data_IF_352249456618
#
_entry.id   IF_352249456618
#
_cell.length_a   1.000
_cell.length_b   1.000
_cell.length_c   1.000
_cell.angle_alpha   90.00
_cell.angle_beta   90.00
_cell.angle_gamma   90.00
#
_symmetry.space_group_name_H-M   'P 1'
#
loop_
_entity.id
_entity.type
_entity.pdbx_description
1 polymer ?
#
# COMPACT_ATOMS: atom_id res chain seq x y z
N UNK A 1 10.03 -21.33 -1.28
CA UNK A 1 10.48 -20.27 -1.45
C UNK A 1 9.10 -18.82 -1.43
N UNK A 2 7.75 -19.41 -1.60
CA UNK A 2 6.97 -18.25 -1.71
C UNK A 2 6.76 -17.49 -0.30
N UNK A 3 6.45 -19.19 0.90
CA UNK A 3 6.53 -18.68 2.33
C UNK A 3 7.45 -17.32 3.29
N UNK A 4 8.76 -17.58 2.27
CA UNK A 4 9.62 -16.67 3.15
C UNK A 4 9.29 -15.24 2.12
N UNK A 5 8.90 -14.99 1.54
CA UNK A 5 8.81 -13.51 0.85
C UNK A 5 7.27 -12.91 1.64
N UNK A 6 6.63 -14.32 1.80
CA UNK A 6 5.69 -13.82 2.43
C UNK A 6 5.75 -13.01 3.90
N UNK A 7 6.33 -13.54 5.09
CA UNK A 7 7.03 -13.56 6.03
C UNK A 7 7.54 -12.23 6.08
N UNK A 8 8.37 -12.22 4.98
CA UNK A 8 8.97 -10.79 5.02
C UNK A 8 7.97 -9.26 4.81
N UNK A 9 7.35 -10.06 4.16
CA UNK A 9 6.05 -8.99 3.41
C UNK A 9 5.49 -8.42 4.90
N UNK A 10 4.81 -9.68 5.36
CA UNK A 10 4.00 -9.15 6.86
C UNK A 10 4.77 -9.17 8.26
N UNK A 11 6.11 -8.82 8.10
CA UNK A 11 6.90 -8.21 8.93
C UNK A 11 7.09 -7.03 9.04
N UNK A 12 7.41 -6.41 7.64
CA UNK A 12 7.27 -5.31 7.01
C UNK A 12 6.16 -4.42 7.18
N UNK A 13 4.69 -5.01 7.10
CA UNK A 13 3.44 -4.69 6.98
C UNK A 13 3.03 -4.35 8.19
N UNK A 14 3.28 -5.07 9.19
CA UNK A 14 2.82 -5.06 10.85
C UNK A 14 4.11 -3.56 11.70
N UNK A 15 5.00 -3.41 10.99
CA UNK A 15 6.08 -2.14 11.45
C UNK A 15 5.72 -0.61 10.60
N UNK A 16 4.71 -0.83 9.44
CA UNK A 16 4.48 0.08 8.93
C UNK A 16 3.61 0.99 9.60
N UNK A 17 4.29 2.27 9.97
CA UNK A 17 3.38 3.53 10.67
C UNK A 17 1.88 3.38 10.06
N UNK A 18 1.61 3.44 8.12
CA UNK A 18 0.61 3.59 7.52
C UNK A 18 0.56 2.68 6.41
N UNK A 19 -0.26 1.99 6.35
CA UNK A 19 -0.47 1.27 5.36
C UNK A 19 -1.44 1.42 4.71
N UNK A 20 -1.51 1.46 2.85
CA UNK A 20 -2.05 1.92 2.11
C UNK A 20 -2.37 0.94 0.99
N UNK A 21 -4.18 0.65 0.12
CA UNK A 21 -3.69 -0.31 -0.78
C UNK A 21 -4.32 0.50 -1.55
N UNK A 22 -3.45 0.65 -2.94
CA UNK A 22 -4.26 1.23 -4.75
C UNK A 22 -5.15 0.50 -5.11
N UNK A 23 -6.50 1.03 -5.44
CA UNK A 23 -7.78 0.21 -5.14
C UNK A 23 -7.78 -1.06 -5.36
N UNK A 24 -7.78 -2.16 -6.38
CA UNK A 24 -7.74 -3.36 -6.46
C UNK A 24 -6.32 -4.16 -5.98
N UNK A 25 -5.56 -3.31 -5.44
CA UNK A 25 -4.19 -4.11 -4.60
C UNK A 25 -4.94 -4.53 -3.41
N UNK A 26 -5.88 -4.02 -2.85
CA UNK A 26 -6.80 -4.51 -1.78
C UNK A 26 -7.42 -5.93 -1.88
N UNK A 27 -7.86 -5.85 -2.94
CA UNK A 27 -8.52 -7.73 -3.21
C UNK A 27 -7.06 -8.87 -3.84
N UNK A 28 -6.23 -8.20 -4.11
CA UNK A 28 -4.58 -9.00 -3.97
C UNK A 28 -4.42 -9.08 -2.69
N UNK A 29 -4.29 -8.20 -2.02
CA UNK A 29 -3.99 -8.32 -0.30
C UNK A 29 -4.87 -9.42 0.56
N UNK A 30 -6.24 -8.87 0.19
CA UNK A 30 -6.98 -9.88 0.81
C UNK A 30 -6.97 -10.96 0.37
N UNK A 31 -7.37 -12.08 -0.70
CA UNK A 31 -6.88 -13.22 -1.39
C UNK A 31 -5.77 -13.72 -0.41
N UNK A 32 -4.73 -13.22 -1.46
CA UNK A 32 -3.21 -13.59 -0.31
C UNK A 32 -3.36 -14.05 1.32
N UNK A 33 -4.36 -12.62 1.81
CA UNK A 33 -4.22 -13.35 3.20
C UNK A 33 -5.09 -14.49 3.75
N UNK A 34 -6.13 -14.24 2.85
CA UNK A 34 -7.28 -15.55 3.05
C UNK A 34 -6.24 -16.96 2.85
N UNK A 35 -5.56 -17.34 1.69
CA UNK A 35 -5.04 -18.48 1.33
C UNK A 35 -3.39 -18.73 2.44
N UNK A 36 -3.16 -17.83 3.46
CA UNK A 36 -2.21 -17.78 4.40
C UNK A 36 -2.48 -18.16 5.80
N UNK A 37 -3.81 -18.04 5.75
CA UNK A 37 -4.91 -17.31 6.96
C UNK A 37 -4.48 -16.33 8.14
N UNK A 38 -3.77 -15.48 7.39
CA UNK A 38 -3.10 -14.04 8.14
C UNK A 38 -3.74 -13.12 8.05
N UNK A 39 -5.01 -12.55 7.39
CA UNK A 39 -5.92 -12.18 7.65
C UNK A 39 -6.15 -11.03 8.64
N UNK A 40 -5.95 -11.37 10.07
CA UNK A 40 -5.90 -10.53 11.17
C UNK A 40 -4.65 -9.83 10.94
N UNK A 41 -3.66 -9.94 10.43
CA UNK A 41 -2.53 -9.62 10.67
C UNK A 41 -2.31 -8.28 9.66
N UNK A 42 -2.99 -8.37 8.68
CA UNK A 42 -2.79 -7.69 7.92
C UNK A 42 -4.24 -6.41 7.20
N UNK A 43 -4.01 -5.43 8.45
CA UNK A 43 -4.84 -4.63 8.44
C UNK A 43 -4.56 -3.20 7.86
N UNK A 44 -5.23 -2.91 6.41
CA UNK A 44 -4.90 -1.41 5.86
C UNK A 44 -5.57 -0.30 6.13
N UNK A 45 -4.89 0.83 6.64
CA UNK A 45 -5.36 2.23 6.80
C UNK A 45 -6.11 2.95 5.57
N UNK A 46 -5.54 2.70 4.43
CA UNK A 46 -6.43 3.39 3.72
C UNK A 46 -6.96 2.73 2.49
N UNK A 47 -8.07 2.82 1.73
CA UNK A 47 -7.45 2.00 0.07
C UNK A 47 -7.95 3.68 -0.71
N UNK A 48 -7.05 3.88 -1.65
CA UNK A 48 -7.17 4.96 -2.58
C UNK A 48 -7.20 4.24 -3.98
N UNK A 49 -8.27 5.06 -4.84
CA UNK A 49 -8.02 5.21 -6.13
C UNK A 49 -9.64 5.70 -6.62
N UNK A 50 -9.96 5.39 -7.63
CA UNK A 50 -11.17 5.07 -8.76
C UNK A 50 -12.46 4.30 -7.86
N UNK A 51 -11.56 3.20 -7.51
CA UNK A 51 -12.06 2.07 -7.08
C UNK A 51 -13.47 0.72 -7.92
N UNK A 52 -12.82 1.49 -8.67
CA UNK A 52 -13.83 0.47 -10.15
C UNK A 52 -13.07 -0.95 -10.20
N UNK A 53 -12.26 -1.27 -9.29
CA UNK A 53 -11.84 -2.40 -9.70
C UNK A 53 -11.55 -3.15 -8.06
N UNK A 54 -12.25 -2.51 -7.15
CA UNK A 54 -12.37 -2.84 -5.51
C UNK A 54 -13.62 -3.83 -5.58
N UNK A 55 -13.50 -5.10 -5.26
CA UNK A 55 -14.92 -5.84 -5.20
C UNK A 55 -15.34 -5.72 -3.83
N UNK A 56 -17.01 -5.55 -3.91
CA UNK A 56 -17.56 -5.26 -2.55
C UNK A 56 -17.38 -5.93 -1.37
N UNK A 57 -16.94 -7.01 -1.52
CA UNK A 57 -16.86 -8.02 -0.38
C UNK A 57 -15.36 -7.52 0.40
N UNK A 58 -14.67 -7.43 -0.20
CA UNK A 58 -13.15 -6.92 -0.01
C UNK A 58 -13.47 -5.71 1.26
N UNK A 59 -14.21 -4.34 -0.15
CA UNK A 59 -14.09 -2.91 0.61
C UNK A 59 -15.31 -3.36 1.72
N UNK A 60 -16.30 -4.05 1.92
CA UNK A 60 -17.17 -4.39 3.30
C UNK A 60 -16.29 -5.08 3.96
N UNK A 61 -15.17 -6.17 3.79
CA UNK A 61 -14.87 -6.52 5.14
C UNK A 61 -12.99 -5.62 5.45
N UNK A 62 -12.43 -4.84 4.69
CA UNK A 62 -11.62 -3.50 4.74
C UNK A 62 -12.39 -2.46 6.00
N UNK A 63 -13.71 -1.69 5.78
CA UNK A 63 -14.57 -1.08 6.48
C UNK A 63 -14.88 -1.63 7.95
N UNK A 64 -15.13 -2.86 7.59
CA UNK A 64 -15.14 -3.63 9.08
C UNK A 64 -13.75 -3.85 10.11
N UNK A 65 -12.51 -4.01 9.46
CA UNK A 65 -11.61 -3.83 10.25
C UNK A 65 -11.08 -2.35 10.36
N UNK A 66 -11.50 -1.34 10.05
CA UNK A 66 -11.45 0.17 10.47
C UNK A 66 -10.83 0.79 9.45
N UNK A 67 -10.80 -0.21 8.06
CA UNK A 67 -10.20 0.95 7.22
C UNK A 67 -11.06 1.80 6.48
N UNK A 68 -10.44 3.42 5.94
CA UNK A 68 -10.84 4.04 5.60
C UNK A 68 -10.83 4.49 3.84
N UNK A 69 -11.80 4.45 3.41
CA UNK A 69 -11.66 5.23 1.92
C UNK A 69 -11.46 5.96 1.13
N UNK A 70 -11.90 7.59 2.06
CA UNK A 70 -11.02 9.12 2.41
C UNK A 70 -10.09 8.62 2.86
N UNK A 71 -9.39 9.33 2.58
CA UNK A 71 -7.74 9.92 3.26
C UNK A 71 -7.95 10.89 4.41
N UNK A 72 -8.29 11.21 5.38
CA UNK A 72 -8.35 11.87 6.54
C UNK A 72 -6.83 13.27 6.12
N UNK A 73 -7.10 13.88 6.10
CA UNK A 73 -5.38 14.84 5.88
C UNK A 73 -4.95 14.22 7.68
N UNK A 74 -3.77 13.63 7.34
CA UNK A 74 -2.98 13.45 8.54
C UNK A 74 -2.69 14.98 8.55
N UNK A 75 -2.77 15.40 10.05
CA UNK A 75 -2.55 16.76 10.54
C UNK A 75 -0.83 17.08 9.78
N UNK A 76 -0.46 17.74 9.40
CA UNK A 76 0.96 18.17 8.44
C UNK A 76 2.27 18.52 9.32
N UNK A 77 2.44 16.90 9.87
CA UNK A 77 3.84 16.55 10.72
C UNK A 77 4.72 16.27 9.54
N UNK A 78 5.80 17.21 9.34
CA UNK A 78 6.80 16.86 8.46
C UNK A 78 7.95 16.06 9.05
N UNK A 79 7.26 14.57 9.03
CA UNK A 79 8.10 13.56 9.20
C UNK A 79 8.42 13.25 7.82
N UNK A 80 9.91 12.41 8.35
CA UNK A 80 10.30 11.34 6.94
C UNK A 80 9.80 10.64 7.40
N UNK A 81 8.92 9.67 6.21
CA UNK A 81 8.23 8.75 5.51
C UNK A 81 9.64 7.96 4.99
N UNK A 82 9.77 6.51 5.23
CA UNK A 82 10.37 5.41 4.37
C UNK A 82 8.75 4.82 3.47
N UNK A 83 8.92 4.92 2.32
CA UNK A 83 8.10 4.34 1.55
C UNK A 83 8.18 3.45 0.99
N UNK A 84 7.33 2.44 1.33
CA UNK A 84 7.99 0.82 0.04
C UNK A 84 6.69 0.65 -0.11
N UNK A 85 6.46 -0.03 -1.81
CA UNK A 85 5.45 -0.06 -2.94
C UNK A 85 5.62 -1.37 -3.07
N UNK A 86 4.80 -2.20 -2.98
CA UNK A 86 4.65 -3.48 -3.44
C UNK A 86 3.66 -3.82 -4.94
N UNK A 87 3.93 -4.63 -5.57
CA UNK A 87 3.74 -4.72 -6.58
C UNK A 87 3.74 -3.65 -7.71
N UNK A 88 4.76 -3.24 -7.70
CA UNK A 88 5.10 -1.94 -8.64
C UNK A 88 5.62 -2.45 -10.33
N UNK A 89 6.02 -3.36 -9.86
CA UNK A 89 6.40 -4.26 -11.15
C UNK A 89 5.97 -5.93 -11.59
N UNK A 90 5.79 -6.48 -12.75
CA UNK A 90 5.18 -7.80 -12.97
C UNK A 90 3.85 -7.81 -13.52
N UNK A 91 3.27 -6.76 -13.79
CA UNK A 91 2.10 -6.84 -14.22
C UNK A 91 1.65 -6.18 -15.72
N UNK A 92 0.81 -5.63 -16.04
CA UNK A 92 0.59 -4.70 -17.35
C UNK A 92 1.80 -4.00 -18.08
N UNK A 93 2.36 -3.41 -18.91
CA UNK A 93 3.42 -2.61 -19.50
C UNK A 93 3.38 -1.47 -19.43
N UNK A 94 2.20 -1.20 -20.04
CA UNK A 94 1.77 0.25 -19.21
C UNK A 94 2.10 0.70 -18.29
N UNK A 95 1.23 0.07 -17.21
CA UNK A 95 1.23 0.13 -15.97
C UNK A 95 2.60 0.43 -15.17
N UNK A 96 3.25 -0.43 -15.30
CA UNK A 96 4.66 -0.58 -14.58
C UNK A 96 5.23 0.80 -15.30
N UNK A 97 4.97 0.90 -17.09
CA UNK A 97 5.90 2.52 -17.50
C UNK A 97 5.49 3.79 -16.34
N UNK A 98 3.72 3.70 -15.91
CA UNK A 98 3.25 4.51 -15.48
C UNK A 98 4.01 4.70 -13.78
N UNK A 99 4.01 3.69 -13.31
CA UNK A 99 4.93 3.58 -12.21
C UNK A 99 5.95 4.16 -12.19
N UNK A 100 6.76 4.06 -13.23
CA UNK A 100 8.01 4.46 -13.25
C UNK A 100 8.07 5.99 -13.60
N UNK A 101 7.01 6.57 -14.29
CA UNK A 101 6.92 7.84 -14.53
C UNK A 101 6.61 8.07 -13.24
N UNK A 102 5.71 8.10 -12.16
CA UNK A 102 5.54 8.61 -11.44
C UNK A 102 6.77 8.93 -10.29
N UNK A 103 7.43 7.74 -9.95
CA UNK A 103 9.21 7.78 -9.41
C UNK A 103 9.66 9.20 -9.69
N UNK A 104 9.62 9.43 -11.40
CA UNK A 104 10.53 10.70 -11.58
C UNK A 104 9.49 12.36 -11.37
N UNK A 105 8.40 12.10 -11.54
CA UNK A 105 7.26 13.11 -11.37
C UNK A 105 7.59 13.64 -9.74
N UNK A 106 7.56 12.59 -9.15
CA UNK A 106 7.31 12.72 -7.70
C UNK A 106 8.55 12.79 -6.84
N UNK A 107 10.24 12.70 -7.71
CA UNK A 107 11.15 12.43 -7.19
C UNK A 107 11.54 13.63 -6.48
N UNK A 108 11.27 15.04 -6.23
CA UNK A 108 11.48 16.37 -5.48
C UNK A 108 10.70 16.06 -4.55
N UNK A 109 9.78 15.59 -4.03
CA UNK A 109 8.84 15.02 -2.39
C UNK A 109 9.56 14.21 -2.01
N UNK A 110 10.39 12.79 -2.85
CA UNK A 110 11.04 12.43 -2.09
C UNK A 110 12.83 12.29 -1.75
N UNK A 111 12.96 13.52 -2.45
CA UNK A 111 14.74 14.12 -2.44
C UNK A 111 14.68 15.37 -1.32
N UNK A 112 13.61 15.63 -0.89
CA UNK A 112 13.65 16.57 0.47
C UNK A 112 13.81 15.49 1.77
N UNK A 113 13.47 14.50 1.66
CA UNK A 113 13.29 13.78 2.59
C UNK A 113 14.86 13.49 2.92
N UNK A 114 15.97 13.49 1.67
CA UNK A 114 17.39 12.75 2.35
C UNK A 114 18.25 14.47 2.66
N UNK A 115 17.67 15.08 2.36
CA UNK A 115 18.48 16.35 1.84
C UNK A 115 18.79 17.33 3.42
N UNK A 116 17.78 17.04 4.46
CA UNK A 116 17.67 18.06 5.48
C UNK A 116 18.53 17.14 6.76
N UNK A 117 19.55 16.62 6.42
CA UNK A 117 20.98 16.34 7.11
C UNK A 117 22.16 17.00 7.05
N UNK A 118 22.34 17.84 7.01
CA UNK A 118 23.26 19.02 6.93
C UNK A 118 22.88 20.65 7.98
#
# INVERSE_FOLDING_TARGET
MELHIFELFVNMWSHAQLTVCADGGANRLCDRSVDIKTQELVKTHYIKGDLDSLRDDVREFSIAKGTTEKMCKHKDTYNRFNVMIFGFMGGHFDQQMQNVNAMFQWRDKFQKIDREKK
#
